data_IF_090751075854
#
_entry.id   IF_090751075854
#
_cell.length_a   1.000
_cell.length_b   1.000
_cell.length_c   1.000
_cell.angle_alpha   90.00
_cell.angle_beta   90.00
_cell.angle_gamma   90.00
#
_symmetry.space_group_name_H-M   'P 1'
#
loop_
_entity.id
_entity.type
_entity.pdbx_description
1 polymer ?
#
# COMPACT_ATOMS: atom_id res chain seq x y z
N UNK A 1 5.49 -11.11 -13.74
CA UNK A 1 5.60 -10.98 -12.37
C UNK A 1 6.40 -11.80 -11.17
N UNK A 2 6.99 -11.06 -10.57
CA UNK A 2 8.35 -11.53 -9.42
C UNK A 2 7.35 -11.23 -8.48
N UNK A 3 7.92 -12.02 -6.82
CA UNK A 3 8.00 -11.95 -5.78
C UNK A 3 9.00 -10.84 -5.69
N UNK A 4 9.03 -9.56 -5.31
CA UNK A 4 9.80 -8.71 -4.36
C UNK A 4 10.16 -8.77 -2.96
N UNK A 5 9.05 -8.99 -2.29
CA UNK A 5 8.76 -9.17 -0.68
C UNK A 5 7.21 -10.06 -0.44
N UNK A 6 7.85 -10.70 0.70
CA UNK A 6 6.53 -11.21 1.37
C UNK A 6 6.76 -11.46 2.92
N UNK A 7 6.00 -11.07 3.59
CA UNK A 7 5.88 -11.32 5.23
C UNK A 7 6.50 -12.96 5.55
N UNK A 8 5.99 -13.74 4.40
CA UNK A 8 6.42 -15.36 4.82
C UNK A 8 7.94 -15.46 4.96
N UNK A 9 8.39 -15.02 3.63
CA UNK A 9 9.90 -15.19 3.33
C UNK A 9 10.49 -13.87 3.95
N UNK A 10 10.44 -12.77 4.02
CA UNK A 10 11.59 -11.38 4.57
C UNK A 10 11.02 -11.55 6.20
N UNK A 11 10.09 -11.60 6.64
CA UNK A 11 9.44 -11.09 8.41
C UNK A 11 9.23 -10.09 8.16
N UNK A 12 8.95 -9.32 9.78
CA UNK A 12 7.87 -8.30 9.65
C UNK A 12 9.00 -6.71 9.86
N UNK A 13 9.63 -6.56 9.08
CA UNK A 13 10.58 -5.15 8.98
C UNK A 13 10.41 -4.57 8.36
N UNK A 14 10.11 -3.33 8.78
CA UNK A 14 9.92 -2.16 7.03
C UNK A 14 11.18 -1.81 6.49
N UNK A 15 12.72 -1.97 7.39
CA UNK A 15 13.90 -2.41 7.04
C UNK A 15 14.06 -2.83 5.78
N UNK A 16 14.02 -4.17 6.15
CA UNK A 16 13.81 -5.36 4.94
C UNK A 16 12.68 -5.54 4.12
N UNK A 17 11.51 -4.69 4.23
CA UNK A 17 10.73 -4.30 2.91
C UNK A 17 11.28 -3.50 2.16
N UNK A 18 12.37 -2.53 2.48
CA UNK A 18 12.82 -1.38 1.79
C UNK A 18 14.14 -2.19 1.00
N UNK A 19 14.79 -2.81 1.88
CA UNK A 19 16.20 -3.61 1.25
C UNK A 19 15.45 -4.38 0.06
N UNK A 20 14.51 -4.97 -0.14
CA UNK A 20 13.99 -6.04 -0.69
C UNK A 20 13.49 -5.41 -2.14
N UNK A 21 13.17 -4.26 -1.83
CA UNK A 21 12.89 -2.80 -2.88
C UNK A 21 13.85 -1.52 -3.86
N UNK A 22 15.32 -2.28 -3.29
CA UNK A 22 16.08 -1.06 -3.48
C UNK A 22 16.61 -1.33 -4.96
N UNK A 23 16.37 -2.99 -5.78
CA UNK A 23 16.62 -2.64 -7.56
C UNK A 23 15.73 -2.65 -8.08
N UNK A 24 14.28 -2.36 -7.92
CA UNK A 24 13.14 -2.44 -8.17
C UNK A 24 12.56 -1.30 -8.98
N UNK A 25 12.66 -1.16 -10.42
CA UNK A 25 12.68 0.55 -10.91
C UNK A 25 11.65 -0.12 -11.71
N UNK A 26 10.52 -0.68 -10.90
CA UNK A 26 9.13 -0.86 -12.34
C UNK A 26 8.09 -1.24 -10.92
N UNK A 27 6.71 -0.75 -11.20
CA UNK A 27 5.46 -0.71 -10.79
C UNK A 27 5.23 -1.99 -10.25
N UNK A 28 4.76 -1.59 -8.97
CA UNK A 28 4.42 -3.00 -7.90
C UNK A 28 2.95 -3.10 -6.80
N UNK A 29 2.32 -3.98 -7.31
CA UNK A 29 1.23 -4.69 -6.66
C UNK A 29 1.57 -4.88 -5.25
N UNK A 30 0.86 -4.26 -3.96
CA UNK A 30 0.94 -4.73 -2.85
C UNK A 30 -0.72 -5.37 -3.13
N UNK A 31 -0.37 -6.63 -1.96
CA UNK A 31 -1.39 -7.60 -1.75
C UNK A 31 -1.44 -7.42 -0.25
N UNK A 32 -2.59 -7.09 0.59
CA UNK A 32 -2.60 -7.56 2.17
C UNK A 32 -4.00 -8.23 2.23
N UNK A 33 -3.54 -9.14 3.18
CA UNK A 33 -4.69 -9.92 3.82
C UNK A 33 -4.80 -9.53 5.19
N UNK A 34 -5.99 -9.44 5.30
CA UNK A 34 -6.38 -9.38 7.23
C UNK A 34 -6.64 -10.03 7.85
N UNK A 35 -6.72 -10.22 9.60
CA UNK A 35 -7.03 -11.09 10.39
C UNK A 35 -8.92 -11.88 10.07
N UNK A 36 -9.60 -11.10 9.01
CA UNK A 36 -11.08 -11.65 8.90
C UNK A 36 -10.79 -12.55 7.79
N UNK A 37 -9.55 -12.23 6.98
CA UNK A 37 -9.66 -13.20 5.21
C UNK A 37 -9.99 -11.95 4.29
N UNK A 38 -10.05 -10.94 4.35
CA UNK A 38 -10.57 -9.43 3.59
C UNK A 38 -8.96 -9.28 2.81
N UNK A 39 -8.62 -9.49 1.30
CA UNK A 39 -8.14 -9.40 0.43
C UNK A 39 -8.03 -7.75 -0.60
N UNK A 40 -6.82 -6.94 0.02
CA UNK A 40 -7.27 -5.53 -0.45
C UNK A 40 -5.51 -5.38 -0.91
N UNK A 41 -5.57 -3.93 -1.64
CA UNK A 41 -4.23 -3.73 -1.26
C UNK A 41 -3.76 -2.37 -2.55
N UNK A 42 -2.43 -1.86 -3.03
CA UNK A 42 -1.82 -1.07 -3.90
C UNK A 42 -1.57 -1.20 -4.88
N UNK A 43 -2.04 -0.95 -6.06
CA UNK A 43 -0.87 -0.26 -7.35
C UNK A 43 -0.11 0.83 -6.93
N UNK A 44 1.41 1.06 -7.17
CA UNK A 44 2.34 1.88 -7.02
C UNK A 44 3.22 2.18 -8.15
N UNK A 45 3.04 3.43 -8.94
CA UNK A 45 4.24 3.38 -9.74
C UNK A 45 5.35 3.25 -9.78
N UNK A 46 5.76 3.27 -8.41
CA UNK A 46 7.29 3.25 -8.33
C UNK A 46 7.21 2.66 -6.69
N UNK A 47 8.68 1.72 -6.40
CA UNK A 47 8.30 1.54 -5.02
C UNK A 47 8.48 2.57 -3.71
N UNK A 48 8.28 2.12 -2.59
CA UNK A 48 8.90 2.97 -1.33
C UNK A 48 10.22 3.81 -1.06
N UNK A 49 9.80 4.72 -1.09
CA UNK A 49 11.29 5.49 -0.65
C UNK A 49 11.27 6.23 0.70
N UNK A 50 11.80 5.86 1.33
CA UNK A 50 11.94 6.33 3.17
C UNK A 50 12.62 7.80 2.72
N UNK A 51 13.56 7.84 2.19
CA UNK A 51 14.96 9.06 1.98
C UNK A 51 14.30 10.13 1.30
N UNK A 52 12.85 9.93 0.70
CA UNK A 52 12.29 11.56 0.39
C UNK A 52 11.15 12.01 1.20
N UNK A 53 11.29 12.96 1.75
CA UNK A 53 10.68 14.11 2.55
C UNK A 53 9.51 14.53 1.84
N UNK A 54 8.46 13.74 1.96
CA UNK A 54 6.81 13.99 1.67
C UNK A 54 6.13 13.30 0.76
N UNK A 55 5.32 13.47 -0.25
CA UNK A 55 4.46 12.58 -1.06
C UNK A 55 5.37 12.48 -2.19
N UNK A 56 5.27 10.94 -2.65
CA UNK A 56 5.56 10.58 -4.03
C UNK A 56 4.51 9.59 -4.66
N UNK A 57 5.37 9.01 -5.56
CA UNK A 57 4.26 8.92 -6.62
C UNK A 57 3.02 9.76 -7.70
N UNK A 58 2.62 8.82 -8.18
CA UNK A 58 1.93 9.61 -9.40
C UNK A 58 0.34 9.75 -9.22
N UNK A 59 -0.37 9.71 -10.29
CA UNK A 59 -1.71 9.15 -10.60
C UNK A 59 -2.01 7.99 -11.13
N UNK A 60 -1.23 6.87 -11.55
CA UNK A 60 -1.21 6.18 -12.12
C UNK A 60 -1.77 4.85 -11.17
N UNK A 61 -0.89 5.45 -9.67
CA UNK A 61 -1.35 4.80 -8.24
C UNK A 61 -2.81 4.34 -8.07
N UNK A 62 -3.29 3.81 -7.10
CA UNK A 62 -4.64 3.27 -6.64
C UNK A 62 -5.04 2.66 -5.56
N UNK A 63 -5.64 2.43 -4.66
CA UNK A 63 -6.12 1.84 -3.82
C UNK A 63 -7.36 0.39 -4.68
N UNK A 64 -6.72 -0.91 -4.19
CA UNK A 64 -8.05 -2.01 -4.44
C UNK A 64 -8.29 -2.40 -3.22
N UNK A 65 -9.68 -3.33 -3.75
CA UNK A 65 -10.23 -4.18 -2.99
C UNK A 65 -11.44 -5.37 -3.57
N UNK A 66 -10.91 -6.90 -2.87
CA UNK A 66 -11.51 -7.82 -3.48
C UNK A 66 -13.43 -8.02 -2.71
N UNK A 67 -14.17 -8.31 -3.81
CA UNK A 67 -15.33 -8.12 -3.61
C UNK A 67 -16.25 -8.94 -3.81
N UNK A 68 -17.25 -9.93 -3.38
CA UNK A 68 -17.91 -10.86 -4.20
C UNK A 68 -18.06 -10.54 -5.52
N UNK A 69 -17.91 -9.60 -5.91
CA UNK A 69 -18.33 -9.28 -7.46
C UNK A 69 -17.04 -9.16 -8.29
N UNK A 70 -15.99 -9.31 -7.83
CA UNK A 70 -15.01 -9.08 -8.17
C UNK A 70 -13.51 -7.76 -7.34
N UNK A 71 -13.44 -7.37 -8.63
CA UNK A 71 -12.03 -6.46 -8.14
C UNK A 71 -12.62 -5.25 -8.04
N UNK A 72 -12.86 -4.30 -6.65
CA UNK A 72 -13.31 -2.70 -6.85
C UNK A 72 -11.69 -1.77 -6.52
N UNK A 73 -12.05 -1.13 -8.30
CA UNK A 73 -10.54 -0.15 -8.09
C UNK A 73 -10.84 1.28 -7.67
N UNK A 74 -10.03 2.27 -6.50
CA UNK A 74 -9.83 3.04 -6.19
C UNK A 74 -8.79 4.33 -6.57
N UNK A 75 -9.54 4.65 -8.11
CA UNK A 75 -8.46 5.74 -8.78
C UNK A 75 -7.75 6.90 -8.09
N UNK A 76 -6.76 7.63 -8.77
CA UNK A 76 -6.38 8.82 -8.08
C UNK A 76 -7.70 9.77 -8.23
N UNK A 77 -7.96 10.60 -7.73
CA UNK A 77 -9.10 11.67 -7.55
C UNK A 77 -7.99 12.97 -7.98
N UNK A 78 -8.75 14.33 -8.35
CA UNK A 78 -8.33 15.42 -8.30
C UNK A 78 -8.37 16.45 -7.55
N UNK A 79 -8.30 15.99 -6.14
CA UNK A 79 -8.25 16.65 -5.04
C UNK A 79 -7.02 17.19 -4.75
N UNK A 80 -6.26 15.88 -4.14
CA UNK A 80 -5.00 16.13 -4.07
C UNK A 80 -4.06 15.47 -4.89
N UNK A 81 -2.43 15.66 -4.81
CA UNK A 81 -1.72 14.55 -4.95
C UNK A 81 -0.52 14.06 -3.73
N UNK A 82 -1.51 13.63 -2.80
CA UNK A 82 -0.57 12.83 -2.00
C UNK A 82 -1.04 11.32 -1.94
N UNK A 83 -0.01 10.72 -2.78
CA UNK A 83 -0.55 9.68 -3.39
C UNK A 83 0.21 8.56 -2.15
N UNK A 84 1.86 8.63 -2.47
CA UNK A 84 2.34 7.48 -1.21
C UNK A 84 3.08 8.80 -0.46
N UNK A 85 3.11 8.19 0.59
CA UNK A 85 3.96 8.32 1.62
C UNK A 85 4.81 7.42 2.30
N UNK A 86 6.11 7.17 2.80
CA UNK A 86 6.81 6.24 3.42
C UNK A 86 8.20 7.25 4.59
N UNK A 87 7.98 6.52 5.52
CA UNK A 87 9.50 6.79 6.75
C UNK A 87 9.58 5.62 7.32
N UNK A 88 10.42 5.71 8.45
CA UNK A 88 11.43 4.59 9.05
C UNK A 88 10.40 4.24 10.26
N UNK A 89 9.23 4.85 10.19
CA UNK A 89 7.94 3.98 11.34
C UNK A 89 6.48 3.70 10.50
N UNK A 90 6.87 4.09 8.84
CA UNK A 90 5.38 3.75 8.78
C UNK A 90 5.39 3.97 6.39
N UNK A 91 4.75 3.16 6.16
CA UNK A 91 4.24 3.29 4.77
C UNK A 91 2.68 3.48 4.63
N UNK A 92 2.31 4.72 3.94
CA UNK A 92 0.77 4.58 3.21
C UNK A 92 0.76 5.18 1.99
N UNK A 93 -0.43 4.96 1.84
CA UNK A 93 -1.52 5.36 0.78
C UNK A 93 -2.70 6.27 0.61
N UNK A 94 -2.30 7.41 -0.13
CA UNK A 94 -3.64 8.02 -0.01
C UNK A 94 -3.85 8.82 1.20
N UNK A 95 -4.32 10.41 1.20
CA UNK A 95 -3.88 11.39 2.34
C UNK A 95 -5.19 12.09 2.58
N UNK A 96 -6.05 12.18 3.38
CA UNK A 96 -6.97 13.34 3.21
C UNK A 96 -6.23 14.68 3.91
N UNK A 97 -6.91 16.00 3.60
CA UNK A 97 -6.81 16.73 4.34
C UNK A 97 -6.58 17.12 5.58
N UNK A 98 -6.99 16.26 6.67
CA UNK A 98 -7.04 16.27 8.23
C UNK A 98 -6.22 15.17 8.62
N UNK A 99 -4.80 14.41 7.20
CA UNK A 99 -3.87 13.46 8.06
C UNK A 99 -4.49 11.75 7.75
N UNK A 100 -5.72 11.62 7.41
CA UNK A 100 -6.30 10.42 7.64
C UNK A 100 -5.87 9.68 6.30
N UNK A 101 -5.39 8.43 6.35
CA UNK A 101 -4.66 7.54 5.37
C UNK A 101 -5.40 6.67 5.17
N UNK A 102 -5.39 6.42 3.53
CA UNK A 102 -6.46 5.59 2.62
C UNK A 102 -6.43 4.13 2.89
N UNK A 103 -4.89 3.87 2.99
CA UNK A 103 -4.27 2.62 3.67
C UNK A 103 -2.68 2.96 3.90
N UNK A 104 -2.64 2.38 5.51
CA UNK A 104 -1.05 2.75 6.18
C UNK A 104 -1.32 1.67 6.75
N UNK A 105 -0.09 1.02 7.24
CA UNK A 105 1.03 0.04 7.96
C UNK A 105 2.13 0.39 8.23
N UNK A 106 2.00 -0.19 10.45
CA UNK A 106 3.19 0.09 10.87
C UNK A 106 4.87 -0.44 10.36
N UNK A 107 6.05 -0.17 11.07
CA UNK A 107 7.03 -0.06 11.24
C UNK A 107 7.06 -1.69 10.93
N UNK A 108 6.61 -2.57 11.74
CA UNK A 108 6.51 -3.72 11.53
C UNK A 108 5.89 -4.96 10.31
N UNK A 109 4.33 -3.93 9.72
CA UNK A 109 3.63 -4.02 8.47
C UNK A 109 2.66 -5.09 9.42
N UNK A 110 2.49 -5.30 10.52
CA UNK A 110 1.50 -6.54 11.30
C UNK A 110 0.18 -5.41 11.31
N UNK A 111 0.07 -4.37 11.92
CA UNK A 111 -0.67 -3.59 11.73
C UNK A 111 -0.72 -2.35 11.07
N UNK A 112 -2.41 -2.51 10.81
CA UNK A 112 -2.87 -1.04 9.66
C UNK A 112 -3.65 -0.58 10.07
N UNK A 113 -4.46 0.26 9.13
CA UNK A 113 -5.32 1.23 9.29
C UNK A 113 -5.81 1.66 8.12
N UNK A 114 -6.80 1.53 7.50
CA UNK A 114 -7.73 1.94 6.46
C UNK A 114 -9.10 2.76 6.60
N UNK A 115 -9.22 4.19 6.24
CA UNK A 115 -10.25 5.12 6.38
C UNK A 115 -10.37 5.89 4.87
N UNK A 116 -11.77 6.13 4.84
CA UNK A 116 -11.84 6.93 3.15
C UNK A 116 -11.03 8.09 3.25
N UNK A 117 -10.26 8.44 2.27
CA UNK A 117 -9.28 9.67 1.52
C UNK A 117 -9.90 10.26 0.18
N UNK A 118 -9.37 11.83 0.73
CA UNK A 118 -9.69 12.62 -0.62
C UNK A 118 -8.86 12.20 -2.01
N UNK A 119 -7.55 11.39 -1.44
CA UNK A 119 -6.71 11.03 -3.02
C UNK A 119 -7.39 10.21 -3.61
N UNK A 120 -7.88 9.44 -2.99
CA UNK A 120 -8.64 8.08 -3.69
C UNK A 120 -9.95 7.91 -3.42
N UNK A 121 -10.93 8.72 -2.56
CA UNK A 121 -11.96 8.24 -2.70
C UNK A 121 -12.87 6.97 -2.20
N UNK A 122 -11.60 6.49 -1.83
CA UNK A 122 -11.89 5.06 -1.74
C UNK A 122 -12.91 4.55 -0.04
N UNK A 123 -13.35 4.02 0.15
CA UNK A 123 -13.91 3.16 1.53
C UNK A 123 -12.95 2.39 2.30
N UNK A 124 -13.36 1.73 3.48
CA UNK A 124 -12.13 0.85 4.39
C UNK A 124 -11.64 -0.20 3.52
N UNK A 125 -10.88 -0.18 3.68
CA UNK A 125 -10.10 -1.48 2.52
C UNK A 125 -10.60 -2.41 3.24
N UNK A 126 -10.21 -2.85 3.92
CA UNK A 126 -10.19 -4.15 5.54
C UNK A 126 -11.42 -4.45 6.00
N UNK A 127 -11.72 -5.21 6.39
CA UNK A 127 -12.93 -5.63 7.53
C UNK A 127 -13.73 -4.90 8.34
N UNK A 128 -12.37 -3.70 8.75
CA UNK A 128 -12.56 -2.76 9.76
C UNK A 128 -11.24 -1.67 9.54
N UNK A 129 -11.58 -0.75 10.24
CA UNK A 129 -10.96 0.99 10.19
C UNK A 129 -9.74 0.15 10.40
N UNK A 130 -9.54 -0.25 11.54
CA UNK A 130 -7.74 -0.65 12.09
C UNK A 130 -8.15 -2.20 12.01
N UNK A 131 -6.84 -2.94 11.72
CA UNK A 131 -6.68 -4.25 10.76
C UNK A 131 -5.12 -4.67 11.47
N UNK A 132 -5.53 -5.90 11.41
CA UNK A 132 -3.82 -6.78 11.50
C UNK A 132 -3.91 -7.14 10.57
N UNK A 133 -2.86 -7.61 9.97
CA UNK A 133 -1.96 -7.55 8.49
C UNK A 133 -1.39 -9.22 8.79
N UNK A 134 -2.26 -10.27 8.19
CA UNK A 134 -1.47 -11.75 8.04
C UNK A 134 -0.39 -12.05 7.02
N UNK A 135 -0.99 -11.70 6.02
CA UNK A 135 -0.02 -11.82 4.80
C UNK A 135 -0.06 -10.18 4.18
N UNK A 136 1.03 -10.06 3.82
CA UNK A 136 1.85 -8.89 2.94
C UNK A 136 2.74 -9.36 1.70
N UNK A 137 2.31 -9.10 0.68
CA UNK A 137 3.17 -9.69 -0.71
C UNK A 137 3.13 -8.53 -1.53
N UNK A 138 3.95 -8.28 -1.91
CA UNK A 138 5.20 -7.31 -3.19
C UNK A 138 5.42 -7.48 -4.25
N UNK A 139 4.74 -7.57 -5.51
CA UNK A 139 5.01 -8.11 -6.72
C UNK A 139 5.04 -6.75 -7.65
N UNK A 140 6.19 -7.04 -8.31
CA UNK A 140 6.77 -6.43 -9.76
C UNK A 140 6.37 -6.98 -10.89
N UNK A 141 6.55 -6.17 -11.90
CA UNK A 141 6.08 -6.27 -13.57
C UNK A 141 7.34 -6.11 -14.19
N UNK A 142 8.11 -7.01 -14.32
CA UNK A 142 9.49 -7.00 -14.94
C UNK A 142 8.70 -6.92 -17.03
N UNK A 143 9.28 -6.05 -17.55
CA UNK A 143 9.14 -6.25 -19.23
C UNK A 143 10.24 -6.40 -19.15
N UNK A 144 10.40 -7.74 -20.11
CA UNK A 144 11.69 -8.61 -20.60
C UNK A 144 11.68 -7.32 -22.28
#
# INVERSE_FOLDING_TARGET
>A
WYLEYSLSEHGSSLTTFYECQMDCDSPIIMVITDCYGEVFGAYLNEPFNPTINGFTGNRECFLWKKTEEGLKIFRASTINEYFMMADQDFIAMGVDKKGVFGLFLDSMLLNGESSPCDTYLNEVLSAKKRFECTSLEVWSVQYE
#
